data_IF_003697890712
#
_entry.id   IF_003697890712
#
_cell.length_a   1.000
_cell.length_b   1.000
_cell.length_c   1.000
_cell.angle_alpha   90.00
_cell.angle_beta   90.00
_cell.angle_gamma   90.00
#
_symmetry.space_group_name_H-M   'P 1'
#
loop_
_entity.id
_entity.type
_entity.pdbx_description
1 polymer ?
#
# COMPACT_ATOMS: atom_id res chain seq x y z
N UNK A 1 6.72 -3.60 9.70
CA UNK A 1 5.65 -3.08 8.68
C UNK A 1 6.54 -2.78 7.58
N UNK A 2 5.78 -2.94 6.31
CA UNK A 2 6.27 -2.49 5.30
C UNK A 2 5.51 -2.17 3.99
N UNK A 3 5.55 -0.53 3.65
CA UNK A 3 4.88 -0.50 2.05
C UNK A 3 5.50 -0.79 0.94
N UNK A 4 4.64 -1.57 0.24
CA UNK A 4 5.04 -1.63 -1.29
C UNK A 4 4.74 -0.56 -1.94
N UNK A 5 5.14 0.66 -1.85
CA UNK A 5 4.14 1.54 -2.81
C UNK A 5 4.75 1.92 -4.69
N UNK A 6 3.45 1.97 -4.56
CA UNK A 6 3.83 2.29 -6.43
C UNK A 6 2.93 3.39 -7.33
N UNK A 7 3.46 4.04 -7.54
CA UNK A 7 3.41 5.39 -8.11
C UNK A 7 2.51 4.86 -9.63
N UNK A 8 1.14 5.44 -9.43
CA UNK A 8 -0.23 4.46 -10.54
C UNK A 8 -0.94 5.42 -11.58
N UNK A 9 -0.90 5.58 -12.44
CA UNK A 9 -2.15 6.60 -13.33
C UNK A 9 -3.44 5.48 -13.09
N UNK A 10 -3.47 4.32 -12.97
CA UNK A 10 -5.20 3.78 -12.19
C UNK A 10 -4.55 2.37 -11.56
N UNK A 11 -5.52 2.08 -11.05
CA UNK A 11 -5.33 0.56 -10.29
C UNK A 11 -6.74 0.46 -9.95
N UNK A 12 -7.04 -0.99 -9.99
CA UNK A 12 -8.38 -1.77 -9.32
C UNK A 12 -7.61 -3.08 -8.65
N UNK A 13 -8.73 -3.41 -7.47
CA UNK A 13 -8.86 -4.67 -7.03
C UNK A 13 -10.33 -5.39 -7.59
N UNK A 14 -10.06 -6.70 -8.33
CA UNK A 14 -11.27 -7.71 -8.97
C UNK A 14 -11.33 -8.60 -7.63
N UNK A 15 -12.23 -9.17 -6.95
CA UNK A 15 -12.51 -9.92 -6.70
C UNK A 15 -13.60 -10.78 -7.10
N UNK A 16 -13.24 -12.02 -7.80
CA UNK A 16 -14.65 -13.53 -8.44
C UNK A 16 -14.93 -12.09 -9.77
N UNK A 17 -14.18 -11.76 -10.39
CA UNK A 17 -14.61 -10.81 -11.60
C UNK A 17 -15.25 -9.34 -11.50
N UNK A 18 -15.27 -9.10 -9.82
CA UNK A 18 -16.29 -7.99 -9.52
C UNK A 18 -14.97 -7.14 -9.07
N UNK A 19 -14.89 -5.64 -9.58
CA UNK A 19 -14.52 -4.66 -8.86
C UNK A 19 -15.11 -4.12 -7.82
N UNK A 20 -13.73 -4.18 -6.50
CA UNK A 20 -14.27 -3.68 -5.71
C UNK A 20 -13.49 -2.48 -4.99
N UNK A 21 -12.42 -1.92 -5.27
CA UNK A 21 -11.73 -0.82 -5.41
C UNK A 21 -11.08 -0.27 -6.56
N UNK A 22 -11.39 0.68 -6.49
CA UNK A 22 -10.54 1.83 -8.15
C UNK A 22 -10.36 2.63 -8.06
N UNK A 23 -9.01 3.18 -8.47
CA UNK A 23 -8.52 4.75 -8.41
C UNK A 23 -7.97 5.06 -9.30
N UNK A 24 -8.05 6.28 -9.51
CA UNK A 24 -6.98 6.67 -10.54
C UNK A 24 -5.73 7.17 -10.67
N UNK A 25 -5.17 8.30 -10.84
CA UNK A 25 -3.46 8.61 -10.05
C UNK A 25 -3.68 8.93 -8.77
N UNK A 26 -2.30 8.57 -8.54
CA UNK A 26 -2.45 8.33 -6.89
C UNK A 26 -1.28 7.25 -6.55
N UNK A 27 -1.39 6.10 -5.63
CA UNK A 27 -0.38 5.07 -5.00
C UNK A 27 -1.22 3.96 -4.64
N UNK A 28 -0.84 3.03 -5.47
CA UNK A 28 -0.90 1.33 -5.02
C UNK A 28 -0.02 1.02 -3.61
N UNK A 29 -0.63 0.67 -2.58
CA UNK A 29 0.00 0.12 -1.58
C UNK A 29 -0.24 -1.24 -1.33
N UNK A 30 1.12 -2.13 -1.66
CA UNK A 30 0.81 -3.26 -0.91
C UNK A 30 1.51 -3.22 0.45
N UNK A 31 0.54 -3.37 1.63
CA UNK A 31 1.17 -3.25 2.99
C UNK A 31 1.26 -4.69 3.86
N UNK A 32 2.43 -4.96 4.20
CA UNK A 32 2.85 -6.29 5.48
C UNK A 32 2.80 -5.81 6.51
N UNK A 33 2.09 -6.62 7.24
CA UNK A 33 2.34 -5.91 8.96
C UNK A 33 3.53 -7.12 9.08
N UNK A 34 4.32 -6.71 10.36
CA UNK A 34 5.01 -7.53 10.88
C UNK A 34 4.77 -7.82 12.75
N UNK A 35 5.27 -8.98 12.94
CA UNK A 35 4.88 -9.43 14.21
C UNK A 35 5.00 -8.18 15.22
N UNK A 36 5.69 -7.73 15.06
CA UNK A 36 6.07 -6.69 16.38
C UNK A 36 5.58 -4.87 15.94
N UNK A 37 4.73 -5.02 15.07
CA UNK A 37 3.91 -3.69 14.29
C UNK A 37 3.41 -3.24 15.40
N UNK A 38 2.73 -2.17 15.88
CA UNK A 38 1.62 -1.07 17.08
C UNK A 38 1.37 -0.12 15.62
N UNK A 39 -0.13 0.71 16.27
CA UNK A 39 -0.32 1.50 16.08
C UNK A 39 0.91 2.85 15.74
N UNK A 40 1.49 3.05 16.78
CA UNK A 40 2.49 4.08 16.59
C UNK A 40 3.55 4.08 15.07
N UNK A 41 3.70 2.48 15.17
CA UNK A 41 4.58 2.29 14.01
C UNK A 41 4.05 2.32 12.80
N UNK A 42 2.84 2.43 12.47
CA UNK A 42 1.79 2.16 11.36
C UNK A 42 1.55 4.12 11.38
N UNK A 43 1.33 5.19 12.21
CA UNK A 43 1.21 6.21 12.04
C UNK A 43 2.83 7.13 11.66
N UNK A 44 4.14 6.82 11.78
CA UNK A 44 5.12 6.77 11.04
C UNK A 44 5.14 6.56 10.00
N UNK A 45 4.97 5.31 9.26
CA UNK A 45 4.44 4.79 8.25
C UNK A 45 3.67 5.74 7.21
N UNK A 46 2.67 6.06 7.65
CA UNK A 46 1.40 7.08 7.16
C UNK A 46 2.02 8.03 6.61
N UNK A 47 2.45 8.71 7.75
CA UNK A 47 3.02 10.34 7.64
C UNK A 47 4.29 10.50 6.71
N UNK A 48 5.36 9.12 6.62
CA UNK A 48 5.83 9.05 5.79
C UNK A 48 5.64 9.31 4.25
N UNK A 49 4.54 7.72 4.09
CA UNK A 49 4.19 7.80 2.82
C UNK A 49 3.28 9.04 2.14
N UNK A 50 2.78 10.13 3.38
CA UNK A 50 1.90 10.75 2.82
C UNK A 50 2.64 12.30 2.22
N UNK A 51 4.44 12.26 2.80
CA UNK A 51 4.87 13.35 2.99
C UNK A 51 5.78 13.16 1.74
N UNK A 52 6.49 12.12 0.95
CA UNK A 52 7.26 11.60 -0.10
C UNK A 52 6.55 12.11 -0.97
N UNK A 53 7.64 12.84 -1.40
CA UNK A 53 7.70 13.86 -3.36
C UNK A 53 7.88 13.05 -4.44
N UNK A 54 7.34 12.57 -4.53
CA UNK A 54 7.75 11.25 -5.73
C UNK A 54 6.59 12.04 -6.95
N UNK A 55 5.84 13.23 -6.96
CA UNK A 55 5.25 13.24 -8.20
C UNK A 55 5.54 14.20 -9.08
N UNK A 56 6.17 14.30 -10.45
CA UNK A 56 6.38 15.43 -11.27
C UNK A 56 5.82 17.05 -10.87
N UNK A 57 6.71 18.09 -10.58
CA UNK A 57 6.28 19.19 -10.82
C UNK A 57 5.61 19.76 -11.82
N UNK A 58 5.46 20.87 -12.31
CA UNK A 58 5.50 21.39 -13.59
C UNK A 58 6.13 21.88 -14.69
N UNK A 59 8.02 20.95 -13.78
CA UNK A 59 9.18 21.63 -14.46
C UNK A 59 9.61 20.12 -15.14
N UNK A 60 8.34 18.76 -14.55
CA UNK A 60 9.18 18.05 -14.41
C UNK A 60 9.73 16.90 -13.75
N UNK A 61 10.19 17.32 -12.54
CA UNK A 61 10.68 17.26 -11.47
C UNK A 61 10.17 16.51 -10.64
N UNK A 62 10.81 15.15 -9.89
CA UNK A 62 10.22 14.66 -8.69
C UNK A 62 10.07 15.31 -7.35
N UNK A 63 8.94 16.09 -7.25
CA UNK A 63 9.03 16.85 -6.17
C UNK A 63 7.60 17.28 -5.23
N UNK A 64 6.37 16.50 -5.66
CA UNK A 64 4.90 16.86 -5.07
C UNK A 64 4.83 15.48 -4.17
N UNK A 65 3.93 16.07 -3.65
CA UNK A 65 3.28 14.77 -2.56
C UNK A 65 2.18 14.36 -3.43
N UNK A 66 1.49 13.40 -2.67
CA UNK A 66 0.22 12.84 -2.98
C UNK A 66 -0.98 14.33 -2.82
N UNK A 67 -0.90 14.46 -1.95
CA UNK A 67 -1.56 15.42 -1.39
C UNK A 67 -1.78 16.55 -2.36
N UNK A 68 -0.44 16.87 -2.74
CA UNK A 68 -0.34 18.31 -3.82
C UNK A 68 -1.21 18.66 -5.09
N UNK A 69 -0.86 16.63 -5.44
CA UNK A 69 -1.46 16.13 -6.76
C UNK A 69 -2.71 16.07 -7.18
N UNK A 70 -3.53 16.13 -5.73
CA UNK A 70 -4.78 15.48 -5.25
C UNK A 70 -4.83 14.03 -5.53
N UNK A 71 -3.80 13.07 -5.29
CA UNK A 71 -3.50 11.67 -5.64
C UNK A 71 -4.72 10.85 -4.80
N UNK A 72 -4.98 9.19 -4.86
CA UNK A 72 -5.97 8.73 -4.93
C UNK A 72 -5.07 7.43 -4.02
N UNK A 73 -5.39 6.81 -3.26
CA UNK A 73 -5.33 5.69 -2.51
C UNK A 73 -5.43 4.53 -2.78
N UNK A 74 -5.10 2.81 -3.12
CA UNK A 74 -5.57 1.81 -3.02
C UNK A 74 -4.57 0.91 -2.01
N UNK A 75 -5.23 0.33 -1.12
CA UNK A 75 -4.46 0.21 -0.03
C UNK A 75 -4.51 -1.55 0.28
N UNK A 76 -3.89 -2.57 0.10
CA UNK A 76 -3.87 -3.76 -0.42
C UNK A 76 -3.23 -4.46 1.16
N UNK A 77 -3.57 -5.85 1.28
CA UNK A 77 -3.16 -6.32 2.35
C UNK A 77 -2.27 -7.19 1.77
N UNK A 78 -0.62 -7.18 2.17
CA UNK A 78 0.16 -8.04 1.80
C UNK A 78 0.98 -8.76 2.12
N UNK A 79 0.96 -9.80 3.16
CA UNK A 79 1.61 -10.88 4.09
C UNK A 79 3.02 -11.12 3.37
N UNK A 80 3.23 -11.65 2.20
CA UNK A 80 4.09 -12.37 1.69
C UNK A 80 5.33 -10.80 1.16
N UNK A 81 5.11 -10.21 2.07
CA UNK A 81 6.45 -9.36 1.99
C UNK A 81 6.96 -9.38 2.98
N UNK A 82 6.81 -10.41 4.02
CA UNK A 82 7.49 -10.75 5.11
C UNK A 82 8.47 -12.04 4.67
N UNK A 83 8.26 -12.75 3.26
CA UNK A 83 8.84 -13.48 2.90
C UNK A 83 9.94 -13.70 3.09
N UNK A 84 10.62 -15.10 3.29
CA UNK A 84 11.73 -15.42 3.59
C UNK A 84 12.48 -16.58 2.73
N UNK A 85 13.12 -16.01 1.80
CA UNK A 85 13.31 -17.25 0.57
C UNK A 85 14.77 -17.44 0.58
N UNK A 86 15.81 -17.86 1.38
CA UNK A 86 16.72 -17.74 1.79
C UNK A 86 17.64 -19.20 1.54
N UNK A 87 16.11 -20.04 2.49
CA UNK A 87 16.25 -21.96 2.33
C UNK A 87 15.58 -22.39 1.27
N UNK A 88 15.95 -23.45 0.54
CA UNK A 88 14.81 -23.95 -0.67
C UNK A 88 14.38 -22.76 -1.85
N UNK A 89 13.60 -23.53 -2.05
CA UNK A 89 12.51 -22.86 -3.07
C UNK A 89 10.83 -22.56 -2.40
N UNK A 90 10.67 -22.96 -1.28
CA UNK A 90 9.70 -22.37 -0.37
C UNK A 90 9.80 -21.56 0.16
N UNK A 91 9.32 -19.92 -0.15
CA UNK A 91 8.86 -19.25 0.71
C UNK A 91 8.85 -19.65 2.22
N UNK A 92 9.18 -18.76 3.48
CA UNK A 92 8.82 -19.13 4.89
C UNK A 92 7.97 -17.53 5.30
N UNK A 93 6.91 -17.41 6.08
CA UNK A 93 6.90 -16.01 6.55
C UNK A 93 6.76 -15.52 7.76
N UNK A 94 7.93 -16.44 8.75
CA UNK A 94 7.81 -16.18 10.17
C UNK A 94 7.74 -14.75 10.67
N UNK A 95 8.01 -13.72 10.03
CA UNK A 95 8.07 -12.53 10.79
C UNK A 95 6.89 -11.79 10.15
N UNK A 96 5.61 -12.32 9.27
CA UNK A 96 4.31 -11.80 9.60
C UNK A 96 3.60 -12.00 10.57
N UNK A 97 2.94 -10.93 11.05
CA UNK A 97 1.86 -10.64 12.08
C UNK A 97 1.02 -11.61 11.66
N UNK A 98 0.71 -12.28 12.86
CA UNK A 98 -0.67 -13.22 13.09
C UNK A 98 -1.68 -12.46 12.13
N UNK A 99 -2.89 -13.59 11.87
CA UNK A 99 -3.92 -12.88 10.53
C UNK A 99 -4.68 -11.15 11.63
N UNK A 100 -4.58 -11.18 12.97
CA UNK A 100 -5.70 -10.76 13.95
C UNK A 100 -5.18 -9.64 13.77
N UNK A 101 -3.60 -9.30 14.38
CA UNK A 101 -3.20 -8.07 14.74
C UNK A 101 -3.08 -7.77 12.63
N UNK A 102 -2.58 -8.34 11.92
CA UNK A 102 -2.22 -7.99 10.51
C UNK A 102 -3.72 -7.24 10.43
N UNK A 103 -5.11 -7.77 10.58
CA UNK A 103 -6.40 -6.96 10.01
C UNK A 103 -6.16 -6.03 10.79
N UNK A 104 -5.74 -6.23 11.98
CA UNK A 104 -6.57 -4.88 12.97
C UNK A 104 -5.59 -3.53 12.25
N UNK A 105 -4.35 -3.99 12.16
CA UNK A 105 -3.49 -2.51 11.96
C UNK A 105 -3.64 -2.17 10.52
N UNK A 106 -4.14 -2.90 9.64
CA UNK A 106 -4.43 -2.63 8.39
C UNK A 106 -5.50 -1.87 8.07
N UNK A 107 -7.11 -2.34 9.38
CA UNK A 107 -7.93 -1.15 9.12
C UNK A 107 -8.02 -0.21 9.98
N UNK A 108 -6.50 0.01 10.83
CA UNK A 108 -5.96 1.13 11.16
C UNK A 108 -5.70 2.38 10.14
N UNK A 109 -5.17 1.44 9.39
CA UNK A 109 -4.43 2.74 8.41
C UNK A 109 -5.24 2.58 7.26
N UNK A 110 -6.38 2.23 7.13
CA UNK A 110 -7.53 2.53 6.29
C UNK A 110 -7.82 3.63 6.62
N UNK A 111 -8.43 3.55 7.94
CA UNK A 111 -8.98 4.74 8.58
C UNK A 111 -7.97 5.99 9.16
N UNK A 112 -6.79 5.80 9.07
CA UNK A 112 -6.08 7.04 9.26
C UNK A 112 -5.99 7.84 8.23
N UNK A 113 -5.61 6.84 7.03
CA UNK A 113 -5.64 7.47 5.52
C UNK A 113 -6.93 8.49 5.28
N UNK A 114 -7.89 7.82 5.46
CA UNK A 114 -9.15 8.34 4.97
C UNK A 114 -9.75 9.46 5.68
N UNK A 115 -8.74 10.18 6.71
CA UNK A 115 -9.42 11.04 7.40
C UNK A 115 -8.10 12.20 6.53
N UNK A 116 -6.92 11.71 5.75
CA UNK A 116 -6.23 12.80 5.17
C UNK A 116 -6.64 12.86 3.72
N UNK A 117 -6.97 11.50 2.98
CA UNK A 117 -6.89 11.52 1.51
C UNK A 117 -8.49 10.95 0.63
N UNK A 118 -9.35 12.29 0.28
CA UNK A 118 -10.53 12.30 -0.03
C UNK A 118 -10.82 10.68 -0.39
N UNK A 119 -10.04 10.04 -1.26
CA UNK A 119 -10.47 8.48 -2.59
C UNK A 119 -9.27 7.65 -1.79
N UNK A 120 -10.23 6.63 -0.64
CA UNK A 120 -9.56 5.60 -0.45
C UNK A 120 -9.61 4.52 -0.76
N UNK A 121 -9.28 3.46 -1.42
CA UNK A 121 -10.09 2.67 -1.71
C UNK A 121 -8.92 1.58 -1.36
N UNK A 122 -9.76 0.25 -1.11
CA UNK A 122 -9.25 -1.06 -0.67
C UNK A 122 -9.57 -2.30 -1.42
N UNK A 123 -8.67 -3.17 -1.46
CA UNK A 123 -9.18 -4.54 -1.24
C UNK A 123 -9.96 -5.24 -0.30
N UNK A 124 -10.01 -6.72 -0.09
CA UNK A 124 -10.99 -7.52 1.27
C UNK A 124 -9.34 -8.21 1.65
N UNK A 125 -9.21 -7.94 3.02
CA UNK A 125 -8.38 -8.54 3.71
C UNK A 125 -8.66 -10.32 3.86
N UNK A 126 -7.42 -10.96 2.99
CA UNK A 126 -7.54 -12.49 3.04
C UNK A 126 -8.37 -12.90 1.81
N UNK A 127 -8.99 -12.09 0.85
CA UNK A 127 -9.53 -12.84 -0.30
C UNK A 127 -8.32 -12.92 -0.73
N UNK A 128 -8.64 -14.08 -2.26
CA UNK A 128 -7.97 -13.93 -3.55
C UNK A 128 -8.12 -12.83 -4.63
N UNK A 129 -7.46 -11.75 -4.41
CA UNK A 129 -7.48 -10.27 -5.33
C UNK A 129 -6.66 -10.47 -6.59
N UNK A 130 -7.25 -10.14 -7.20
CA UNK A 130 -6.71 -9.21 -8.97
C UNK A 130 -6.60 -7.75 -8.51
N UNK A 131 -5.23 -7.44 -8.58
CA UNK A 131 -4.71 -6.37 -8.56
C UNK A 131 -4.01 -5.81 -9.99
N UNK A 132 -4.79 -5.10 -10.26
CA UNK A 132 -4.26 -4.45 -12.08
C UNK A 132 -3.86 -2.96 -11.31
N UNK A 133 -2.71 -2.37 -12.52
CA UNK A 133 -2.12 -1.04 -12.37
C UNK A 133 -1.64 -0.56 -13.35
N UNK A 134 -1.66 0.57 -13.41
CA UNK A 134 0.17 1.79 -14.71
C UNK A 134 0.67 1.81 -13.87
N UNK A 135 1.83 1.30 -13.05
CA UNK A 135 2.98 1.96 -12.41
C UNK A 135 3.68 2.74 -13.66
N UNK A 136 3.47 4.32 -12.92
CA UNK A 136 4.02 5.88 -13.81
C UNK A 136 5.26 5.17 -13.67
N UNK A 137 6.12 5.52 -14.81
CA UNK A 137 7.18 5.72 -14.45
C UNK A 137 8.50 4.95 -15.21
N UNK A 138 8.38 3.09 -14.50
CA UNK A 138 8.04 3.16 -13.76
C UNK A 138 8.44 3.44 -12.23
N UNK A 139 7.36 3.20 -11.15
CA UNK A 139 8.38 4.32 -9.87
C UNK A 139 7.40 3.33 -9.00
N UNK A 140 8.42 2.81 -7.87
CA UNK A 140 8.09 1.55 -7.20
C UNK A 140 9.11 2.06 -5.79
N UNK A 141 8.58 2.00 -4.67
CA UNK A 141 9.72 2.39 -3.49
C UNK A 141 9.14 1.23 -2.00
N UNK A 142 9.96 1.09 -1.36
CA UNK A 142 9.44 -0.12 -0.20
C UNK A 142 9.78 1.14 1.23
N UNK A 143 8.95 1.22 1.37
CA UNK A 143 9.05 1.73 3.20
C UNK A 143 9.23 0.44 4.21
N UNK A 144 10.14 0.24 4.78
CA UNK A 144 10.64 -0.53 5.72
C UNK A 144 11.17 -0.03 6.93
#
# INVERSE_FOLDING_TARGET
MKFLIQRVLNAQVDIEGQTVGKIGKGYMILIGVGEEDTKEIADRFIRKMLALRIFADENGKTNLSIKDVGGELLLVSQFTLYANCNKGNRPTFNGAGNPALASELYDYIVAECKKEIPVVQTGKFGADMQVSLVNDGPFTIMLE
#
